data_IF_835781425552
#
_entry.id   IF_835781425552
#
_cell.length_a   1.000
_cell.length_b   1.000
_cell.length_c   1.000
_cell.angle_alpha   90.00
_cell.angle_beta   90.00
_cell.angle_gamma   90.00
#
_symmetry.space_group_name_H-M   'P 1'
#
loop_
_entity.id
_entity.type
_entity.pdbx_description
1 polymer ?
#
# COMPACT_ATOMS: atom_id res chain seq x y z
N UNK A 1 -33.71 13.18 0.65
CA UNK A 1 -32.92 12.72 1.46
C UNK A 1 -32.12 11.71 0.11
N UNK A 2 -30.51 12.68 0.39
CA UNK A 2 -29.56 11.99 -1.03
C UNK A 2 -28.78 11.22 -0.52
N UNK A 3 -29.30 10.09 -1.06
CA UNK A 3 -28.60 8.98 -1.00
C UNK A 3 -27.43 8.51 -2.15
N UNK A 4 -25.84 8.94 -1.72
CA UNK A 4 -24.69 8.74 -2.52
C UNK A 4 -24.35 7.29 -1.90
N UNK A 5 -24.75 6.69 -3.26
CA UNK A 5 -23.99 5.25 -3.55
C UNK A 5 -22.68 5.01 -4.23
N UNK A 6 -21.49 5.79 -3.52
CA UNK A 6 -20.25 5.31 -4.34
C UNK A 6 -19.99 4.01 -4.24
N UNK A 7 -19.70 3.13 -5.45
CA UNK A 7 -19.07 1.87 -5.18
C UNK A 7 -17.96 1.99 -6.12
N UNK A 8 -16.78 1.60 -6.08
CA UNK A 8 -15.50 2.09 -7.02
C UNK A 8 -14.68 0.70 -6.50
N UNK A 9 -15.30 -0.42 -7.45
CA UNK A 9 -13.98 -1.50 -7.20
C UNK A 9 -12.71 -0.76 -7.27
N UNK A 10 -12.17 -1.09 -6.52
CA UNK A 10 -10.06 -0.57 -6.25
C UNK A 10 -9.77 -2.04 -6.62
N UNK A 11 -8.80 -1.66 -7.45
CA UNK A 11 -7.90 -3.04 -7.66
C UNK A 11 -7.54 -3.45 -6.81
N UNK A 12 -7.28 -4.30 -5.82
CA UNK A 12 -6.05 -4.56 -4.71
C UNK A 12 -5.25 -5.53 -5.36
N UNK A 13 -3.88 -5.39 -4.66
CA UNK A 13 -2.29 -6.12 -5.01
C UNK A 13 -1.98 -6.17 -3.33
N UNK A 14 -1.81 -7.64 -3.45
CA UNK A 14 -0.80 -7.65 -2.26
C UNK A 14 0.44 -8.16 -2.39
N UNK A 15 1.12 -7.49 -1.54
CA UNK A 15 2.34 -7.79 -0.98
C UNK A 15 3.08 -8.29 0.16
N UNK A 16 3.91 -10.24 -0.73
CA UNK A 16 3.89 -10.86 0.47
C UNK A 16 5.56 -10.44 1.12
N UNK A 17 5.57 -10.42 2.57
CA UNK A 17 6.90 -10.40 2.66
C UNK A 17 7.27 -11.42 3.60
N UNK A 18 6.59 -12.55 3.43
CA UNK A 18 6.79 -13.99 4.48
C UNK A 18 8.32 -14.42 4.41
N UNK A 19 9.28 -13.88 3.73
CA UNK A 19 10.41 -14.06 3.53
C UNK A 19 11.51 -13.10 3.56
N UNK A 20 10.88 -11.76 3.62
CA UNK A 20 11.50 -10.18 3.47
C UNK A 20 11.92 -9.86 5.04
N UNK A 21 13.29 -10.10 5.17
CA UNK A 21 13.82 -9.40 6.62
C UNK A 21 13.79 -7.93 6.12
N UNK A 22 13.97 -7.29 5.37
CA UNK A 22 13.97 -5.88 5.44
C UNK A 22 13.98 -5.57 4.02
N UNK A 23 13.09 -4.15 4.14
CA UNK A 23 13.09 -3.39 2.53
C UNK A 23 14.00 -2.24 2.56
N UNK A 24 14.36 -1.41 1.79
CA UNK A 24 14.87 -0.33 1.56
C UNK A 24 14.15 0.91 1.58
N UNK A 25 14.62 1.86 1.86
CA UNK A 25 13.64 3.32 2.05
C UNK A 25 13.36 3.61 0.84
N UNK A 26 13.81 3.64 -0.50
CA UNK A 26 13.54 4.30 -1.53
C UNK A 26 12.45 3.18 -2.21
N UNK A 27 12.60 1.60 -1.82
CA UNK A 27 11.82 0.49 -2.40
C UNK A 27 10.22 1.18 -1.76
N UNK A 28 10.37 1.15 -0.32
CA UNK A 28 8.87 1.34 0.30
C UNK A 28 7.98 3.11 0.26
N UNK A 29 9.23 4.00 -0.37
CA UNK A 29 8.69 5.24 -1.19
C UNK A 29 7.86 5.07 -1.90
N UNK A 30 8.88 4.31 -3.06
CA UNK A 30 8.44 3.96 -4.58
C UNK A 30 7.04 3.59 -4.23
N UNK A 31 6.40 2.15 -3.48
CA UNK A 31 5.34 1.38 -3.82
C UNK A 31 4.75 2.40 -2.68
N UNK A 32 4.44 2.52 -1.78
CA UNK A 32 3.92 2.99 -0.43
C UNK A 32 3.10 4.78 -0.48
N UNK A 33 4.14 5.14 -1.76
CA UNK A 33 3.99 6.84 -1.44
C UNK A 33 3.99 7.19 -3.18
N UNK A 34 5.05 6.64 -4.21
CA UNK A 34 4.86 7.20 -5.13
C UNK A 34 3.65 6.55 -6.24
N UNK A 35 3.99 5.53 -6.41
CA UNK A 35 3.23 4.68 -7.39
C UNK A 35 1.75 4.54 -6.52
N UNK A 36 1.74 4.28 -5.27
CA UNK A 36 -0.11 4.66 -4.98
C UNK A 36 -0.64 6.24 -5.24
N UNK A 37 0.36 7.30 -4.98
CA UNK A 37 -0.53 8.25 -5.77
C UNK A 37 -0.80 8.65 -7.11
N UNK A 38 -0.05 7.71 -8.18
CA UNK A 38 -0.24 7.69 -9.14
C UNK A 38 -1.28 6.76 -9.20
N UNK A 39 -1.53 5.77 -8.69
CA UNK A 39 -2.73 4.85 -9.11
C UNK A 39 -4.01 5.01 -7.87
N UNK A 40 -4.29 5.81 -7.12
CA UNK A 40 -5.39 6.07 -6.65
C UNK A 40 -6.63 4.82 -6.71
N UNK A 41 -6.97 4.58 -7.40
CA UNK A 41 -7.70 2.81 -7.46
C UNK A 41 -7.06 1.84 -7.36
N UNK A 42 -5.86 1.66 -7.01
CA UNK A 42 -5.45 0.85 -6.41
C UNK A 42 -4.59 0.96 -4.85
N UNK A 43 -5.92 -0.40 -4.37
CA UNK A 43 -4.94 -0.70 -3.28
C UNK A 43 -3.93 -1.57 -2.74
N UNK A 44 -3.13 -1.09 -2.65
CA UNK A 44 -1.54 -2.00 -2.24
C UNK A 44 -2.18 -2.26 -0.40
N UNK A 45 -1.66 -3.93 -0.27
CA UNK A 45 -2.08 -4.65 0.99
C UNK A 45 -0.86 -5.57 1.51
N UNK A 46 0.12 -4.84 2.14
CA UNK A 46 1.34 -5.34 2.35
C UNK A 46 0.63 -6.96 3.47
N UNK A 47 1.64 -8.03 3.15
CA UNK A 47 1.05 -9.19 4.02
C UNK A 47 2.47 -9.97 4.64
N UNK A 48 2.69 -10.60 5.80
CA UNK A 48 3.37 -11.00 6.27
C UNK A 48 4.70 -9.72 6.35
N UNK A 49 4.38 -8.80 6.49
CA UNK A 49 5.15 -7.40 6.88
C UNK A 49 6.02 -7.28 8.26
N UNK A 50 6.72 -7.39 8.56
CA UNK A 50 7.07 -6.44 9.87
C UNK A 50 6.55 -5.31 9.95
N UNK A 51 5.61 -4.74 11.16
CA UNK A 51 4.94 -3.56 11.43
C UNK A 51 6.14 -2.33 10.94
N UNK A 52 7.32 -2.26 11.44
CA UNK A 52 8.54 -1.52 11.52
C UNK A 52 8.95 -0.58 10.38
N UNK A 53 8.74 -1.85 9.19
CA UNK A 53 9.04 -1.60 7.58
C UNK A 53 8.46 -0.23 7.17
N UNK A 54 6.45 -0.34 7.54
CA UNK A 54 5.58 0.11 6.75
C UNK A 54 5.91 1.16 7.47
N UNK A 55 6.06 1.78 8.91
CA UNK A 55 6.10 2.95 9.75
C UNK A 55 7.18 3.75 9.36
N UNK A 56 8.10 3.91 9.07
CA UNK A 56 9.38 4.37 8.47
C UNK A 56 9.17 4.80 7.14
N UNK A 57 8.56 4.40 6.29
CA UNK A 57 8.23 4.99 5.18
C UNK A 57 6.87 6.05 4.96
N UNK A 58 5.89 6.36 5.91
CA UNK A 58 5.15 7.11 5.99
C UNK A 58 5.44 8.56 6.78
N UNK A 59 6.64 8.41 7.20
CA UNK A 59 7.46 9.84 7.31
C UNK A 59 7.95 11.21 6.56
#
# INVERSE_FOLDING_TARGET
>A
MNFFLSCSQAKRIFLDFEEVKTIGYGFADEIFRVYKNKNPDIQIIPTNTIEFMIKRSQK
#
